data_IF_698757260616
#
_entry.id   IF_698757260616
#
_cell.length_a   1.000
_cell.length_b   1.000
_cell.length_c   1.000
_cell.angle_alpha   90.00
_cell.angle_beta   90.00
_cell.angle_gamma   90.00
#
_symmetry.space_group_name_H-M   'P 1'
#
loop_
_entity.id
_entity.type
_entity.pdbx_description
1 polymer ?
#
# COMPACT_ATOMS: atom_id res chain seq x y z
N UNK A 1 -21.56 16.00 8.23
CA UNK A 1 -20.07 15.86 7.33
C UNK A 1 -20.97 15.38 5.81
N UNK A 2 -20.01 16.22 5.16
CA UNK A 2 -20.89 16.03 3.92
C UNK A 2 -20.97 14.61 3.06
N UNK A 3 -22.27 14.74 2.93
CA UNK A 3 -22.15 13.26 2.28
C UNK A 3 -22.05 13.21 1.16
N UNK A 4 -20.76 11.92 0.65
CA UNK A 4 -20.75 11.19 -0.59
C UNK A 4 -19.71 11.99 -1.54
N UNK A 5 -18.32 12.58 -0.92
CA UNK A 5 -17.01 12.41 -1.91
C UNK A 5 -16.77 11.15 -2.55
N UNK A 6 -17.55 10.90 -3.70
CA UNK A 6 -17.11 9.80 -3.98
C UNK A 6 -15.35 9.95 -4.79
N UNK A 7 -14.54 8.95 -4.17
CA UNK A 7 -13.34 9.25 -4.85
C UNK A 7 -12.87 9.20 -6.39
N UNK A 8 -12.65 9.77 -6.69
CA UNK A 8 -12.27 10.15 -8.45
C UNK A 8 -11.38 9.02 -8.86
N UNK A 9 -11.40 8.96 -10.79
CA UNK A 9 -10.40 8.16 -10.56
C UNK A 9 -9.00 8.56 -10.68
N UNK A 10 -9.30 10.02 -10.60
CA UNK A 10 -7.27 11.09 -10.68
C UNK A 10 -7.35 10.38 -9.13
N UNK A 11 -8.25 10.64 -8.21
CA UNK A 11 -7.72 10.53 -7.11
C UNK A 11 -7.23 8.75 -6.76
N UNK A 12 -7.76 7.79 -7.51
CA UNK A 12 -7.64 6.43 -7.25
C UNK A 12 -5.90 6.16 -7.77
N UNK A 13 -5.84 6.94 -9.03
CA UNK A 13 -4.71 7.17 -9.80
C UNK A 13 -3.45 7.77 -8.79
N UNK A 14 -3.85 8.53 -8.05
CA UNK A 14 -2.88 9.20 -7.40
C UNK A 14 -2.50 8.28 -6.02
N UNK A 15 -3.26 7.69 -5.48
CA UNK A 15 -3.21 6.78 -4.16
C UNK A 15 -2.23 5.86 -5.02
N UNK A 16 -2.87 4.88 -5.83
CA UNK A 16 -2.01 3.54 -6.40
C UNK A 16 -0.82 4.24 -6.90
N UNK A 17 -0.28 5.11 -7.27
CA UNK A 17 1.37 6.16 -7.39
C UNK A 17 1.88 6.01 -6.16
N UNK A 18 1.30 6.56 -5.11
CA UNK A 18 1.72 6.68 -3.55
C UNK A 18 1.94 5.51 -3.33
N UNK A 19 1.19 4.31 -2.87
CA UNK A 19 1.88 3.04 -2.70
C UNK A 19 2.53 2.71 -3.47
N UNK A 20 2.81 2.93 -4.74
CA UNK A 20 3.81 2.09 -5.46
C UNK A 20 4.99 2.84 -4.88
N UNK A 21 5.28 4.02 -5.06
CA UNK A 21 6.45 4.84 -4.75
C UNK A 21 6.93 4.36 -3.19
N UNK A 22 5.91 4.40 -2.52
CA UNK A 22 6.42 3.98 -1.07
C UNK A 22 6.59 2.37 -0.65
N UNK A 23 6.06 1.69 -1.86
CA UNK A 23 6.50 0.37 -1.75
C UNK A 23 8.10 -0.16 -2.95
N UNK A 24 8.43 0.91 -3.71
CA UNK A 24 9.60 0.74 -3.85
C UNK A 24 10.69 1.07 -3.42
N UNK A 25 10.08 2.49 -2.47
CA UNK A 25 11.37 2.96 -1.68
C UNK A 25 11.68 1.76 -0.38
N UNK A 26 10.37 1.04 0.41
CA UNK A 26 10.65 0.11 1.47
C UNK A 26 11.58 -0.99 0.91
N UNK A 27 11.04 -1.69 -0.86
CA UNK A 27 11.89 -2.73 -1.21
C UNK A 27 13.19 -2.77 -1.48
N UNK A 28 13.66 -1.02 -1.90
CA UNK A 28 14.88 -0.71 -2.09
C UNK A 28 15.99 -0.15 -0.79
N UNK A 29 15.43 0.11 0.32
CA UNK A 29 16.21 0.40 1.11
C UNK A 29 15.86 -0.24 2.56
N UNK A 30 15.43 -1.22 2.68
CA UNK A 30 14.84 -2.00 4.08
C UNK A 30 15.22 -3.72 3.16
N UNK A 31 15.94 -4.61 4.37
CA UNK A 31 16.14 -5.77 4.25
C UNK A 31 14.73 -6.69 5.22
N UNK A 32 14.68 -8.21 5.34
CA UNK A 32 13.54 -8.95 5.62
C UNK A 32 13.52 -8.96 7.32
N UNK A 33 15.23 -8.47 7.91
CA UNK A 33 15.57 -8.29 9.24
C UNK A 33 14.58 -6.96 9.94
N UNK A 34 14.78 -6.07 8.67
CA UNK A 34 14.48 -4.50 9.03
C UNK A 34 12.63 -4.66 9.01
N UNK A 35 11.71 -5.53 8.67
CA UNK A 35 10.44 -5.31 8.16
C UNK A 35 9.63 -5.40 9.73
N UNK A 36 10.03 -5.37 10.89
CA UNK A 36 9.25 -5.41 12.11
C UNK A 36 9.27 -4.29 12.03
N UNK A 37 10.44 -3.17 12.03
CA UNK A 37 10.01 -1.93 12.64
C UNK A 37 9.12 -1.19 11.57
N UNK A 38 9.05 -1.60 10.51
CA UNK A 38 8.22 -1.19 9.46
C UNK A 38 6.65 -1.30 9.32
N UNK A 39 6.21 -2.17 10.14
CA UNK A 39 4.60 -1.96 10.61
C UNK A 39 3.68 -1.43 10.78
N UNK A 40 4.02 -0.19 11.45
CA UNK A 40 3.05 1.50 11.01
C UNK A 40 3.09 1.62 9.72
N UNK A 41 4.20 1.55 9.18
CA UNK A 41 4.70 2.03 7.29
C UNK A 41 3.35 0.55 6.66
N UNK A 42 3.80 -0.27 6.69
CA UNK A 42 2.61 -1.49 5.95
C UNK A 42 1.17 -1.47 6.95
N UNK A 43 1.20 -1.17 7.57
CA UNK A 43 -0.67 -0.88 8.25
C UNK A 43 -0.94 0.11 6.84
N UNK A 44 -0.25 1.38 7.17
CA UNK A 44 -1.11 2.23 6.00
C UNK A 44 -1.34 1.66 4.53
N UNK A 45 -0.13 0.84 4.23
CA UNK A 45 -0.01 0.56 3.31
C UNK A 45 -1.47 -0.71 2.70
N UNK A 46 -1.63 -1.51 3.96
CA UNK A 46 -2.43 -2.23 4.26
C UNK A 46 -3.86 -1.22 4.00
N UNK A 47 -4.10 -0.25 4.20
CA UNK A 47 -5.53 0.11 3.92
C UNK A 47 -5.54 0.94 3.09
N UNK A 48 -4.20 1.20 2.32
CA UNK A 48 -4.72 1.95 0.97
C UNK A 48 -5.20 0.66 -0.46
N UNK A 49 -4.09 -0.30 -0.04
CA UNK A 49 -5.05 -1.63 -0.88
C UNK A 49 -5.96 -1.63 -0.54
N UNK A 50 -6.91 -2.27 0.82
CA UNK A 50 -8.18 -1.93 1.01
C UNK A 50 -9.10 -1.09 0.52
N UNK A 51 -8.51 0.06 0.72
CA UNK A 51 -9.72 1.43 0.10
C UNK A 51 -9.76 1.01 -1.37
N UNK A 52 -8.50 0.75 -1.96
CA UNK A 52 -8.37 1.07 -4.08
C UNK A 52 -9.27 -0.46 -4.08
N UNK A 53 -9.53 -1.61 -3.54
CA UNK A 53 -10.18 -2.57 -3.78
C UNK A 53 -11.72 -2.56 -3.49
N UNK A 54 -11.69 -1.60 -2.63
CA UNK A 54 -13.38 -1.10 -2.15
C UNK A 54 -14.02 -0.44 -3.03
N UNK A 55 -12.92 0.05 -3.93
CA UNK A 55 -13.37 0.86 -5.11
C UNK A 55 -13.58 0.72 -6.57
N UNK A 56 -12.80 -0.77 -6.34
CA UNK A 56 -12.70 -1.42 -7.46
C UNK A 56 -11.68 -1.13 -8.69
N UNK A 57 -10.58 -0.49 -7.92
CA UNK A 57 -9.33 -0.07 -8.76
C UNK A 57 -8.25 -0.83 -8.68
N UNK A 58 -7.74 -1.37 -9.44
CA UNK A 58 -6.59 -2.49 -9.44
C UNK A 58 -5.48 -1.76 -8.84
N UNK A 59 -4.91 -2.79 -7.69
CA UNK A 59 -3.90 -2.56 -6.89
C UNK A 59 -2.22 -3.09 -7.67
N UNK A 60 -1.27 -2.03 -7.90
CA UNK A 60 -0.06 -2.36 -8.56
C UNK A 60 0.60 -3.47 -8.10
N UNK A 61 0.65 -4.28 -8.78
CA UNK A 61 2.17 -5.67 -8.26
C UNK A 61 2.92 -5.48 -7.40
N UNK A 62 3.63 -4.70 -7.09
CA UNK A 62 4.74 -4.02 -6.83
C UNK A 62 4.19 -3.94 -4.95
N UNK A 63 3.14 -3.46 -5.23
CA UNK A 63 2.56 -3.35 -3.70
C UNK A 63 1.89 -4.44 -2.93
N UNK A 64 1.42 -5.46 -3.84
CA UNK A 64 1.19 -6.75 -3.32
C UNK A 64 2.38 -7.54 -2.86
N UNK A 65 3.71 -7.48 -3.91
CA UNK A 65 4.87 -8.26 -3.35
C UNK A 65 5.43 -7.97 -2.09
N UNK A 66 5.64 -6.15 -1.82
CA UNK A 66 6.16 -6.03 -0.26
C UNK A 66 5.35 -6.54 0.35
N UNK A 67 4.05 -6.21 0.33
CA UNK A 67 3.13 -7.09 1.23
C UNK A 67 3.11 -8.30 1.59
N UNK A 68 3.22 -9.10 0.33
CA UNK A 68 3.70 -10.70 0.73
C UNK A 68 5.07 -10.64 1.64
N UNK A 69 6.06 -10.42 0.74
CA UNK A 69 7.30 -9.92 1.74
C UNK A 69 7.14 -9.74 3.47
N UNK A 70 6.62 -8.56 3.73
CA UNK A 70 6.41 -8.50 5.07
C UNK A 70 5.45 -9.62 5.70
N UNK A 71 4.52 -10.03 5.04
CA UNK A 71 3.47 -10.80 6.23
C UNK A 71 4.63 -12.15 6.04
N UNK A 72 5.99 -12.89 4.95
CA UNK A 72 6.97 -13.45 5.32
C UNK A 72 7.40 -13.71 6.88
N UNK A 73 8.03 -12.13 6.59
CA UNK A 73 9.34 -11.83 8.19
C UNK A 73 8.34 -11.25 9.50
N UNK A 74 7.07 -11.81 9.44
CA UNK A 74 5.99 -11.80 10.71
C UNK A 74 5.87 -13.22 10.85
N UNK A 75 5.71 -13.67 10.22
CA UNK A 75 5.46 -15.50 10.32
C UNK A 75 6.62 -16.53 11.30
#
# INVERSE_FOLDING_TARGET
MPENEKISEADKEVINKLLLELATELDLHYNDEDMFALTPSFSVIKDGVKLLNRVGYPVHPDVKRILARFNKSHQ
#
